data_IF_546249381811
#
_entry.id   IF_546249381811
#
_cell.length_a   1.000
_cell.length_b   1.000
_cell.length_c   1.000
_cell.angle_alpha   90.00
_cell.angle_beta   90.00
_cell.angle_gamma   90.00
#
_symmetry.space_group_name_H-M   'P 1'
#
loop_
_entity.id
_entity.type
_entity.pdbx_description
1 polymer ?
#
# COMPACT_ATOMS: atom_id res chain seq x y z
N UNK A 1 -31.68 15.53 42.95
CA UNK A 1 -31.08 16.21 41.70
C UNK A 1 -29.72 15.35 41.54
N UNK A 2 -29.52 14.17 41.32
CA UNK A 2 -28.89 13.86 41.27
C UNK A 2 -28.59 12.79 39.10
N UNK A 3 -29.62 12.98 39.01
CA UNK A 3 -29.74 13.00 37.44
C UNK A 3 -29.11 13.98 36.41
N UNK A 4 -28.60 14.76 36.71
CA UNK A 4 -28.28 15.97 35.83
C UNK A 4 -26.54 15.60 35.58
N UNK A 5 -25.97 15.22 36.55
CA UNK A 5 -24.57 15.32 36.01
C UNK A 5 -24.69 13.95 35.24
N UNK A 6 -25.33 12.94 36.04
CA UNK A 6 -25.35 11.68 34.70
C UNK A 6 -25.48 12.08 33.42
N UNK A 7 -26.57 12.41 33.19
CA UNK A 7 -27.01 13.10 31.78
C UNK A 7 -26.24 13.61 30.61
N UNK A 8 -25.36 14.48 31.68
CA UNK A 8 -24.09 14.84 30.95
C UNK A 8 -23.01 14.08 30.48
N UNK A 9 -22.78 13.28 31.56
CA UNK A 9 -21.49 12.31 31.05
C UNK A 9 -22.14 11.31 29.92
N UNK A 10 -23.22 10.80 30.32
CA UNK A 10 -24.03 9.72 28.76
C UNK A 10 -24.12 10.86 27.93
N UNK A 11 -24.39 11.63 27.60
CA UNK A 11 -24.16 12.93 26.28
C UNK A 11 -22.82 13.01 25.61
N UNK A 12 -21.92 13.09 26.77
CA UNK A 12 -20.30 13.20 26.43
C UNK A 12 -19.94 11.93 25.82
N UNK A 13 -19.95 10.57 26.23
CA UNK A 13 -19.90 9.72 26.14
C UNK A 13 -20.86 9.69 24.50
N UNK A 14 -21.38 9.65 24.34
CA UNK A 14 -21.74 9.14 23.07
C UNK A 14 -21.72 10.24 22.21
N UNK A 15 -21.38 11.48 22.30
CA UNK A 15 -20.71 12.88 21.27
C UNK A 15 -19.43 11.94 20.95
N UNK A 16 -18.69 11.58 22.18
CA UNK A 16 -17.40 10.99 21.62
C UNK A 16 -17.20 9.24 20.60
N UNK A 17 -17.94 8.64 20.75
CA UNK A 17 -18.51 7.53 20.46
C UNK A 17 -19.12 7.60 19.08
N UNK A 18 -19.54 8.80 18.56
CA UNK A 18 -20.52 9.32 17.46
C UNK A 18 -18.59 9.88 16.78
N UNK A 19 -18.28 10.95 17.16
CA UNK A 19 -17.01 11.32 16.66
C UNK A 19 -15.74 10.36 16.05
N UNK A 20 -15.76 9.20 17.07
CA UNK A 20 -15.01 8.20 16.50
C UNK A 20 -15.64 7.22 15.34
N UNK A 21 -16.97 6.89 15.45
CA UNK A 21 -17.80 6.36 14.07
C UNK A 21 -17.58 6.73 12.96
N UNK A 22 -17.88 8.59 13.24
CA UNK A 22 -17.49 9.13 11.95
C UNK A 22 -16.11 9.33 11.48
N UNK A 23 -15.10 9.32 12.09
CA UNK A 23 -14.03 9.29 11.92
C UNK A 23 -13.70 8.10 10.74
N UNK A 24 -13.56 7.07 11.50
CA UNK A 24 -13.97 5.55 10.95
C UNK A 24 -14.41 5.67 9.57
N UNK A 25 -15.69 6.13 9.22
CA UNK A 25 -16.51 5.85 8.25
C UNK A 25 -15.93 6.72 7.10
N UNK A 26 -15.89 8.01 7.32
CA UNK A 26 -14.77 9.06 6.29
C UNK A 26 -13.05 8.81 6.22
N UNK A 27 -12.90 7.43 7.14
CA UNK A 27 -12.06 6.94 6.63
C UNK A 27 -11.64 5.73 5.53
N UNK A 28 -12.77 4.92 5.73
CA UNK A 28 -13.41 4.33 4.72
C UNK A 28 -13.86 4.38 3.84
N UNK A 29 -14.45 5.78 2.97
CA UNK A 29 -14.74 5.97 2.23
C UNK A 29 -13.23 6.69 1.29
N UNK A 30 -12.59 7.39 2.19
CA UNK A 30 -11.44 7.73 1.52
C UNK A 30 -10.66 6.37 0.70
N UNK A 31 -10.12 5.52 1.91
CA UNK A 31 -9.52 4.25 1.56
C UNK A 31 -10.22 3.92 0.22
N UNK A 32 -11.64 4.24 -0.11
CA UNK A 32 -13.09 3.61 -1.43
C UNK A 32 -12.07 4.20 -2.29
N UNK A 33 -12.29 5.35 -2.34
CA UNK A 33 -12.22 6.53 -3.44
C UNK A 33 -10.80 6.12 -3.49
N UNK A 34 -9.47 6.43 -3.09
CA UNK A 34 -8.05 6.25 -3.54
C UNK A 34 -8.12 4.55 -3.82
N UNK A 35 -9.00 3.66 -3.43
CA UNK A 35 -8.66 2.11 -4.36
C UNK A 35 -9.20 2.34 -5.63
N UNK A 36 -10.40 3.30 -6.11
CA UNK A 36 -10.87 3.04 -7.35
C UNK A 36 -10.56 4.54 -8.36
N UNK A 37 -9.48 5.28 -7.92
CA UNK A 37 -8.80 6.35 -8.21
C UNK A 37 -7.61 5.88 -9.54
N UNK A 38 -7.52 6.25 -10.57
CA UNK A 38 -6.55 5.70 -11.22
C UNK A 38 -5.53 6.97 -11.96
N UNK A 39 -4.35 7.60 -11.61
CA UNK A 39 -3.87 8.79 -11.72
C UNK A 39 -3.48 8.84 -13.11
N UNK A 40 -3.66 9.85 -13.55
CA UNK A 40 -3.16 9.90 -15.27
C UNK A 40 -1.71 10.61 -15.28
N UNK A 41 -1.23 10.63 -14.26
CA UNK A 41 0.12 11.50 -13.44
C UNK A 41 1.21 10.56 -14.52
N UNK A 42 2.53 11.37 -14.65
CA UNK A 42 3.76 10.83 -14.80
C UNK A 42 4.13 10.78 -13.45
N UNK A 43 4.95 10.01 -13.69
CA UNK A 43 5.82 9.70 -12.08
C UNK A 43 7.57 9.64 -12.48
N UNK A 44 8.51 9.60 -11.82
CA UNK A 44 9.89 8.73 -11.82
C UNK A 44 10.05 7.24 -11.52
N UNK A 45 9.23 6.78 -10.77
CA UNK A 45 9.12 5.19 -10.83
C UNK A 45 7.50 5.04 -10.35
N UNK A 46 7.49 3.36 -10.96
CA UNK A 46 6.35 3.00 -10.47
C UNK A 46 6.41 1.92 -9.08
N UNK A 47 6.21 2.24 -8.06
CA UNK A 47 6.68 1.16 -6.54
C UNK A 47 5.42 0.06 -6.50
N UNK A 48 5.59 -1.02 -7.16
CA UNK A 48 4.96 -2.20 -7.18
C UNK A 48 5.26 -2.78 -5.66
N UNK A 49 4.15 -3.25 -4.81
CA UNK A 49 4.17 -3.46 -3.53
C UNK A 49 3.89 -5.20 -3.03
N UNK A 50 4.81 -5.81 -2.85
CA UNK A 50 4.90 -7.32 -2.55
C UNK A 50 3.68 -7.54 -1.85
N UNK A 51 3.40 -9.31 -2.26
CA UNK A 51 2.12 -9.83 -1.65
C UNK A 51 2.67 -11.16 -1.24
N UNK A 52 2.62 -11.95 -1.93
CA UNK A 52 2.90 -13.42 -1.89
C UNK A 52 3.80 -14.36 -3.26
N UNK A 53 4.59 -15.19 -3.10
CA UNK A 53 5.19 -15.51 -4.31
C UNK A 53 5.24 -17.23 -3.81
N UNK A 54 5.36 -18.19 -4.89
CA UNK A 54 4.52 -19.30 -4.65
C UNK A 54 6.42 -19.99 -5.36
N UNK A 55 7.57 -20.47 -5.02
CA UNK A 55 8.52 -21.20 -5.45
C UNK A 55 9.26 -20.54 -6.58
N UNK A 56 9.21 -19.38 -6.26
CA UNK A 56 10.16 -18.48 -7.59
C UNK A 56 8.81 -18.07 -8.93
N UNK A 57 7.27 -18.38 -8.46
CA UNK A 57 6.60 -18.15 -9.36
C UNK A 57 5.92 -16.45 -8.36
N UNK A 58 5.35 -15.48 -9.52
CA UNK A 58 4.55 -14.86 -8.32
C UNK A 58 3.26 -15.04 -8.24
N UNK A 59 2.35 -15.09 -7.35
CA UNK A 59 1.50 -15.48 -6.75
C UNK A 59 -0.01 -14.73 -7.78
N UNK A 60 -1.50 -15.30 -7.56
CA UNK A 60 -1.92 -14.49 -9.27
C UNK A 60 -1.94 -12.94 -8.63
N UNK A 61 -2.20 -12.85 -7.08
CA UNK A 61 -2.18 -11.45 -6.20
C UNK A 61 -0.78 -10.40 -7.02
N UNK A 62 0.12 -11.30 -6.97
CA UNK A 62 1.53 -10.74 -7.34
C UNK A 62 1.47 -10.50 -8.63
N UNK A 63 1.24 -11.29 -9.36
CA UNK A 63 0.97 -10.79 -10.75
C UNK A 63 0.17 -10.05 -11.70
N UNK A 64 -0.64 -10.47 -10.95
CA UNK A 64 -2.18 -9.10 -11.14
C UNK A 64 -1.51 -7.72 -10.52
N UNK A 65 -0.28 -7.39 -9.96
CA UNK A 65 0.17 -5.80 -9.59
C UNK A 65 1.36 -5.68 -10.59
N UNK A 66 2.30 -6.95 -11.09
CA UNK A 66 2.99 -6.71 -12.03
C UNK A 66 3.18 -6.78 -13.31
N UNK A 67 1.55 -7.22 -13.71
CA UNK A 67 0.71 -6.49 -14.92
C UNK A 67 0.27 -5.31 -15.09
N UNK A 68 -0.29 -4.63 -13.73
CA UNK A 68 -0.28 -3.59 -13.74
C UNK A 68 0.71 -2.69 -14.47
N UNK A 69 2.02 -3.17 -13.68
CA UNK A 69 3.05 -2.08 -13.50
C UNK A 69 3.69 -2.24 -15.01
N UNK A 70 3.96 -3.17 -15.42
CA UNK A 70 3.94 -3.41 -17.26
C UNK A 70 2.98 -2.61 -17.44
N UNK A 71 1.74 -2.53 -18.10
CA UNK A 71 0.71 -1.05 -18.49
C UNK A 71 0.95 0.26 -18.78
N UNK A 72 1.44 0.42 -16.95
CA UNK A 72 1.79 1.51 -16.84
C UNK A 72 3.00 2.02 -17.20
N UNK A 73 4.35 0.96 -17.64
CA UNK A 73 5.59 1.12 -17.96
C UNK A 73 5.48 1.47 -19.28
N UNK A 74 4.77 0.33 -20.04
CA UNK A 74 4.18 0.13 -21.75
C UNK A 74 3.70 1.63 -22.52
N UNK A 75 3.09 2.27 -20.91
CA UNK A 75 2.63 3.73 -21.56
C UNK A 75 3.35 4.94 -21.17
N UNK A 76 4.82 4.64 -20.99
CA UNK A 76 5.97 5.66 -20.66
C UNK A 76 5.54 6.62 -19.27
N UNK A 77 4.66 5.51 -17.96
CA UNK A 77 4.26 6.63 -17.15
C UNK A 77 5.23 6.73 -16.14
N UNK A 78 6.20 6.36 -16.16
CA UNK A 78 7.25 6.49 -15.76
C UNK A 78 8.82 5.45 -15.98
N UNK A 79 9.88 6.07 -16.16
CA UNK A 79 11.66 5.22 -16.65
C UNK A 79 11.81 4.39 -15.37
N UNK A 80 11.43 4.25 -14.64
CA UNK A 80 11.98 3.31 -13.39
C UNK A 80 10.65 2.41 -12.99
N UNK A 81 11.28 1.22 -11.96
CA UNK A 81 10.08 0.49 -11.39
C UNK A 81 10.78 -0.15 -10.79
N UNK A 82 10.26 -0.24 -9.11
CA UNK A 82 10.62 -0.40 -7.94
C UNK A 82 9.81 -1.20 -7.69
N UNK A 83 10.38 -2.35 -7.07
CA UNK A 83 9.61 -3.69 -6.66
C UNK A 83 9.51 -4.18 -4.82
N UNK A 84 8.77 -3.91 -4.33
CA UNK A 84 9.32 -4.99 -2.75
C UNK A 84 8.41 -6.08 -2.35
N UNK A 85 9.22 -6.40 -1.63
CA UNK A 85 8.92 -7.35 -0.76
C UNK A 85 9.92 -8.79 -0.37
N UNK A 86 9.86 -9.35 0.80
CA UNK A 86 10.86 -9.77 1.67
C UNK A 86 10.52 -11.48 1.16
N UNK A 87 10.60 -12.43 2.26
CA UNK A 87 10.84 -13.55 2.20
C UNK A 87 9.55 -13.77 3.57
N UNK A 88 8.71 -15.37 3.33
CA UNK A 88 8.39 -15.76 4.26
C UNK A 88 8.74 -16.65 5.09
N UNK A 89 8.87 -17.78 6.30
CA UNK A 89 9.27 -18.39 6.59
C UNK A 89 9.83 -19.75 5.83
N UNK A 90 11.00 -20.30 5.59
CA UNK A 90 10.87 -21.07 4.78
C UNK A 90 10.98 -21.01 3.23
N UNK A 91 10.30 -20.22 2.45
CA UNK A 91 10.93 -19.17 1.60
C UNK A 91 12.26 -19.49 0.84
N UNK A 92 12.39 -19.68 -0.40
CA UNK A 92 13.62 -19.41 -0.42
C UNK A 92 13.92 -18.28 -1.24
N UNK A 93 12.90 -17.88 -2.18
CA UNK A 93 13.12 -16.55 -3.30
C UNK A 93 12.45 -15.42 -2.30
N UNK A 94 12.71 -14.15 -2.85
CA UNK A 94 11.82 -12.58 -2.20
C UNK A 94 11.00 -12.23 -3.13
N UNK A 95 10.07 -11.70 -2.51
CA UNK A 95 8.59 -11.41 -3.56
C UNK A 95 9.35 -10.49 -4.23
N UNK A 96 10.37 -9.41 -4.28
CA UNK A 96 10.77 -8.37 -4.78
C UNK A 96 11.58 -9.32 -6.18
N UNK A 97 12.19 -10.14 -5.57
CA UNK A 97 13.18 -10.92 -6.68
C UNK A 97 12.70 -11.78 -8.07
N UNK A 98 10.99 -12.26 -7.59
CA UNK A 98 10.50 -13.19 -8.49
C UNK A 98 9.86 -11.84 -9.06
N UNK A 99 9.14 -10.44 -8.75
CA UNK A 99 8.31 -9.60 -9.23
C UNK A 99 10.10 -9.14 -10.19
N UNK A 100 10.67 -9.01 -9.80
CA UNK A 100 12.07 -8.04 -11.02
C UNK A 100 12.36 -9.62 -11.91
N UNK A 101 12.28 -10.85 -12.12
CA UNK A 101 12.59 -11.44 -12.97
C UNK A 101 11.26 -11.65 -13.72
N UNK A 102 10.11 -12.03 -13.25
CA UNK A 102 8.55 -11.40 -13.95
C UNK A 102 8.48 -9.89 -14.81
N UNK A 103 9.59 -8.71 -14.21
CA UNK A 103 9.42 -8.06 -15.67
C UNK A 103 10.13 -7.85 -16.28
N UNK A 104 11.79 -8.39 -15.90
CA UNK A 104 13.09 -8.46 -16.90
C UNK A 104 12.39 -10.14 -18.37
N UNK A 105 11.70 -10.90 -17.90
CA UNK A 105 11.05 -11.43 -19.10
C UNK A 105 10.32 -10.94 -19.68
N UNK A 106 9.09 -9.93 -19.51
CA UNK A 106 8.35 -9.22 -19.97
C UNK A 106 9.02 -8.15 -20.64
N UNK A 107 10.28 -7.80 -20.96
CA UNK A 107 11.02 -6.86 -21.46
C UNK A 107 11.29 -5.40 -20.64
N UNK A 108 11.43 -5.27 -19.77
CA UNK A 108 11.77 -4.51 -18.66
C UNK A 108 13.16 -4.76 -18.61
N UNK A 109 14.05 -3.82 -19.05
CA UNK A 109 15.48 -3.88 -18.47
C UNK A 109 15.98 -4.17 -16.59
N UNK A 110 16.84 -4.77 -16.20
CA UNK A 110 17.22 -5.20 -15.52
C UNK A 110 17.86 -3.38 -14.48
N UNK A 111 18.42 -3.22 -15.36
CA UNK A 111 18.98 -1.58 -15.29
C UNK A 111 17.95 -0.74 -14.40
N UNK A 112 16.91 -0.98 -14.85
CA UNK A 112 15.47 -0.05 -14.79
C UNK A 112 14.76 -0.13 -13.52
N UNK A 113 14.98 -1.74 -12.97
CA UNK A 113 14.29 -2.34 -11.92
C UNK A 113 15.47 -2.21 -10.23
N UNK A 114 14.74 -1.59 -9.40
CA UNK A 114 15.05 -1.44 -7.89
C UNK A 114 14.57 -2.31 -7.15
N UNK A 115 14.78 -2.62 -6.36
CA UNK A 115 14.22 -3.90 -5.45
C UNK A 115 14.38 -3.08 -4.08
N UNK A 116 13.94 -3.59 -3.11
CA UNK A 116 13.55 -3.62 -1.57
C UNK A 116 12.80 -4.87 -1.08
N UNK A 117 13.18 -4.66 0.27
CA UNK A 117 13.11 -6.00 0.76
C UNK A 117 12.04 -6.01 2.20
N UNK A 118 11.47 -6.14 2.61
CA UNK A 118 10.88 -6.15 3.45
C UNK A 118 9.69 -6.67 4.31
N UNK A 119 9.08 -6.88 5.50
CA UNK A 119 8.05 -8.10 5.74
C UNK A 119 7.01 -7.65 6.36
N UNK A 120 6.52 -6.19 5.90
CA UNK A 120 5.50 -5.13 6.16
C UNK A 120 5.39 -4.15 4.92
N UNK A 121 4.66 -3.44 5.25
CA UNK A 121 4.42 -1.94 4.02
C UNK A 121 5.18 -1.22 4.43
N UNK A 122 5.87 -0.55 5.58
CA UNK A 122 6.72 0.04 6.86
C UNK A 122 8.01 -0.18 5.82
N UNK A 123 8.62 -1.45 6.23
CA UNK A 123 9.75 -1.58 5.98
C UNK A 123 10.07 -2.15 4.08
N UNK A 124 9.18 -2.20 3.44
CA UNK A 124 8.81 -2.57 2.01
C UNK A 124 9.69 -1.11 1.64
N UNK A 125 8.68 0.19 1.98
CA UNK A 125 9.28 1.41 1.55
C UNK A 125 10.26 1.74 1.87
N UNK A 126 11.24 1.26 3.02
CA UNK A 126 11.57 2.06 3.78
C UNK A 126 13.41 1.40 3.38
N UNK A 127 13.13 -0.19 2.67
CA UNK A 127 14.20 -0.82 1.98
C UNK A 127 14.57 -0.37 0.89
N UNK A 128 13.73 -0.16 -0.30
CA UNK A 128 14.00 0.88 -1.83
C UNK A 128 14.32 1.80 -1.44
N UNK A 129 13.91 2.64 -0.72
CA UNK A 129 13.80 4.34 -0.57
C UNK A 129 15.51 4.52 -0.92
N UNK A 130 16.51 4.09 -0.16
CA UNK A 130 18.29 4.49 -0.68
C UNK A 130 18.04 4.57 -2.01
N UNK A 131 17.90 3.21 -2.77
CA UNK A 131 17.70 3.34 -4.33
C UNK A 131 16.89 4.63 -5.11
N UNK A 132 16.11 4.49 -4.34
CA UNK A 132 15.17 5.94 -5.12
C UNK A 132 16.30 6.86 -4.82
N UNK A 133 16.63 7.28 -3.53
CA UNK A 133 17.22 8.64 -3.31
C UNK A 133 18.58 8.48 -4.46
N UNK A 134 19.28 7.88 -4.53
CA UNK A 134 19.95 7.48 -5.01
C UNK A 134 20.03 7.73 -6.67
N UNK A 135 18.67 7.90 -7.05
CA UNK A 135 18.15 8.19 -8.68
C UNK A 135 17.64 9.72 -8.35
N UNK A 136 17.20 10.16 -7.29
CA UNK A 136 16.97 11.40 -7.29
C UNK A 136 14.79 11.44 -7.66
N UNK A 137 14.69 10.05 -7.18
CA UNK A 137 13.14 9.39 -7.75
C UNK A 137 12.52 10.21 -6.18
N UNK A 138 11.65 10.95 -6.32
CA UNK A 138 10.63 11.47 -5.31
C UNK A 138 9.66 10.87 -5.42
N UNK A 139 8.52 10.90 -7.23
CA UNK A 139 7.20 10.96 -7.33
C UNK A 139 7.22 9.69 -7.50
N UNK A 140 6.44 9.01 -7.44
CA UNK A 140 5.81 7.28 -7.68
C UNK A 140 4.37 7.07 -8.01
N UNK A 141 3.97 6.45 -8.76
CA UNK A 141 3.13 5.91 -8.90
C UNK A 141 2.85 4.44 -8.33
N UNK A 142 2.03 4.26 -7.33
CA UNK A 142 1.87 3.00 -6.16
C UNK A 142 1.24 1.99 -7.21
N UNK A 143 1.69 1.12 -6.83
CA UNK A 143 0.77 -0.16 -7.40
C UNK A 143 0.94 -1.23 -6.56
N UNK A 144 -0.74 -1.26 -6.28
CA UNK A 144 -1.17 -2.30 -5.35
C UNK A 144 -2.92 -2.72 -5.45
N UNK A 145 -3.36 -3.48 -4.05
CA UNK A 145 -4.39 -3.94 -4.21
C UNK A 145 -5.59 -2.46 -4.36
N UNK A 146 -6.66 -2.55 -4.46
CA UNK A 146 -7.17 -1.38 -4.32
C UNK A 146 -7.66 -0.89 -2.96
N UNK A 147 -7.85 -2.19 -1.75
CA UNK A 147 -8.47 -1.88 -0.72
C UNK A 147 -6.66 -1.14 0.72
N UNK A 148 -5.41 -1.78 -0.35
CA UNK A 148 -4.07 -1.21 0.26
C UNK A 148 -3.87 -0.39 -0.32
N UNK A 149 -4.39 0.56 -1.28
CA UNK A 149 -3.58 2.29 -1.83
C UNK A 149 -3.49 3.05 -0.89
N UNK A 150 -4.67 3.32 0.11
CA UNK A 150 -4.51 4.62 0.65
C UNK A 150 -3.50 4.07 2.04
N UNK A 151 -3.11 3.14 2.10
CA UNK A 151 -2.36 2.90 3.25
C UNK A 151 -0.74 2.62 2.69
N UNK A 152 -0.56 2.19 1.38
CA UNK A 152 0.97 2.41 0.61
C UNK A 152 0.90 3.69 0.26
N UNK A 153 0.30 4.32 0.12
CA UNK A 153 0.48 5.98 0.27
C UNK A 153 1.10 6.51 0.87
N UNK A 154 -0.05 6.50 2.10
CA UNK A 154 0.37 7.44 3.28
C UNK A 154 1.58 6.71 3.81
N UNK A 155 2.10 5.84 4.10
CA UNK A 155 3.42 4.91 4.72
C UNK A 155 4.24 5.65 3.59
N UNK A 156 4.44 5.34 2.40
CA UNK A 156 4.95 6.22 0.95
C UNK A 156 5.30 7.86 1.84
N UNK A 157 4.41 8.50 2.08
CA UNK A 157 4.43 9.77 1.71
C UNK A 157 5.14 10.45 2.99
N UNK A 158 5.04 9.37 4.05
CA UNK A 158 5.33 9.42 5.66
C UNK A 158 6.51 9.80 5.63
N UNK A 159 7.49 8.87 4.26
CA UNK A 159 8.87 8.45 3.97
C UNK A 159 9.65 9.41 2.98
N UNK A 160 8.72 10.18 2.63
CA UNK A 160 9.12 11.15 2.14
C UNK A 160 9.16 11.38 0.62
N UNK A 161 8.58 10.19 -0.15
CA UNK A 161 7.35 10.29 -1.60
C UNK A 161 6.22 10.99 -2.03
N UNK A 162 6.31 11.08 -3.07
CA UNK A 162 5.23 11.97 -3.67
C UNK A 162 4.39 10.86 -4.27
N UNK A 163 3.35 10.05 -3.56
CA UNK A 163 2.80 8.89 -4.42
C UNK A 163 1.34 9.72 -4.89
N UNK A 164 1.13 9.10 -6.29
CA UNK A 164 -0.27 8.75 -7.10
C UNK A 164 -0.33 7.71 -7.34
N UNK A 165 -2.43 7.59 -6.48
CA UNK A 165 -2.47 6.14 -7.20
C UNK A 165 -2.55 5.32 -8.42
N UNK A 166 -2.71 4.17 -8.28
CA UNK A 166 -2.96 3.14 -9.34
C UNK A 166 -2.86 1.69 -9.16
N UNK A 167 -3.97 1.93 -8.58
CA UNK A 167 -4.16 0.17 -8.37
C UNK A 167 -4.89 -0.58 -8.87
N UNK A 168 -4.84 -2.01 -8.47
CA UNK A 168 -4.63 -3.23 -9.53
C UNK A 168 -6.50 -3.07 -9.89
N UNK A 169 -6.47 -3.48 -11.26
CA UNK A 169 -7.78 -2.93 -11.91
C UNK A 169 -8.63 -4.13 -11.27
N UNK A 170 -7.87 -5.25 -11.84
CA UNK A 170 -8.84 -6.59 -11.71
C UNK A 170 -7.96 -7.87 -10.70
N UNK A 171 -8.06 -6.81 -8.71
CA UNK A 171 -6.95 -7.99 -8.05
C UNK A 171 -8.23 -9.36 -7.95
N UNK A 172 -7.19 -10.44 -8.21
CA UNK A 172 -8.08 -12.31 -7.74
C UNK A 172 -8.46 -11.58 -6.31
N UNK A 173 -7.89 -11.07 -5.10
CA UNK A 173 -8.48 -11.14 -3.97
C UNK A 173 -9.84 -10.53 -4.13
N UNK A 174 -10.15 -9.87 -4.69
CA UNK A 174 -11.48 -9.48 -4.54
C UNK A 174 -12.55 -10.32 -4.59
N UNK A 175 -12.55 -11.37 -4.98
CA UNK A 175 -13.55 -12.44 -4.88
C UNK A 175 -14.23 -13.08 -3.75
N UNK A 176 -13.28 -13.01 -3.21
CA UNK A 176 -14.26 -13.84 -1.56
C UNK A 176 -13.74 -12.97 -0.17
N UNK A 177 -13.79 -11.58 0.04
CA UNK A 177 -14.43 -11.18 1.37
C UNK A 177 -13.48 -9.52 1.32
N UNK A 178 -13.62 -8.85 0.13
CA UNK A 178 -13.37 -7.40 -0.13
C UNK A 178 -14.17 -6.47 1.31
N UNK A 179 -14.73 -6.53 2.02
CA UNK A 179 -15.62 -5.85 2.74
C UNK A 179 -13.83 -5.93 4.16
N UNK A 180 -14.00 -7.35 4.05
CA UNK A 180 -12.80 -7.47 5.53
C UNK A 180 -11.62 -7.24 5.39
N UNK A 181 -10.93 -6.60 4.17
CA UNK A 181 -9.68 -5.98 3.64
C UNK A 181 -10.28 -4.56 3.51
N UNK A 182 -11.24 -4.16 3.43
CA UNK A 182 -11.33 -2.88 3.61
C UNK A 182 -11.77 -2.51 5.44
N UNK A 183 -12.03 -3.20 5.74
CA UNK A 183 -12.50 -2.73 7.55
C UNK A 183 -11.46 -3.18 7.91
N UNK A 184 -10.31 -4.19 7.66
CA UNK A 184 -9.21 -4.17 8.07
C UNK A 184 -8.05 -2.60 7.82
N UNK A 185 -8.35 -2.31 6.35
CA UNK A 185 -7.44 -0.91 6.19
C UNK A 185 -8.11 0.10 6.70
N UNK A 186 -9.43 0.06 6.86
CA UNK A 186 -9.74 1.11 7.80
C UNK A 186 -9.33 1.51 9.07
N UNK A 187 -9.03 0.28 10.05
CA UNK A 187 -8.49 0.30 11.34
C UNK A 187 -7.20 0.43 11.02
N UNK A 188 -6.29 0.01 10.34
CA UNK A 188 -4.99 0.35 10.01
C UNK A 188 -4.24 1.71 9.77
N UNK A 189 -5.41 2.45 9.16
CA UNK A 189 -5.10 3.23 8.46
C UNK A 189 -5.29 4.82 9.32
N UNK A 190 -6.89 4.38 10.01
CA UNK A 190 -7.19 5.28 11.02
C UNK A 190 -6.53 5.15 12.38
N UNK A 191 -5.61 4.43 12.81
CA UNK A 191 -4.73 4.33 13.83
C UNK A 191 -3.70 4.96 13.54
N UNK A 192 -3.16 4.20 12.47
CA UNK A 192 -1.52 5.01 11.94
C UNK A 192 -1.56 6.42 11.66
N UNK A 193 -2.88 7.11 11.26
CA UNK A 193 -2.81 8.47 10.82
C UNK A 193 -2.47 9.10 12.10
N UNK A 194 -3.45 8.52 13.39
CA UNK A 194 -3.30 9.06 14.82
C UNK A 194 -1.94 9.17 15.69
N UNK A 195 -1.36 8.19 15.30
CA UNK A 195 -0.54 7.76 16.19
C UNK A 195 0.88 7.73 15.33
N UNK A 196 0.47 7.61 14.28
CA UNK A 196 1.76 7.87 13.27
C UNK A 196 2.43 6.16 12.99
N UNK A 197 2.30 5.75 11.24
CA UNK A 197 2.76 4.90 10.58
C UNK A 197 4.01 4.00 11.33
N UNK A 198 4.94 4.55 11.62
CA UNK A 198 6.12 4.36 12.02
C UNK A 198 5.70 3.52 13.33
N UNK A 199 4.65 4.37 14.33
CA UNK A 199 4.75 3.78 15.77
C UNK A 199 3.78 2.60 15.54
N UNK A 200 2.76 2.51 14.88
CA UNK A 200 1.75 1.29 14.53
C UNK A 200 2.90 0.53 13.76
N UNK A 201 3.23 0.38 13.11
CA UNK A 201 4.77 -0.53 12.51
C UNK A 201 5.28 -0.99 13.62
N UNK A 202 5.39 -0.63 14.74
CA UNK A 202 6.51 -1.13 15.64
C UNK A 202 6.12 -1.73 16.79
N UNK A 203 4.48 -1.23 16.87
CA UNK A 203 3.31 -2.19 18.20
C UNK A 203 2.41 -3.30 17.43
N UNK A 204 2.70 -3.62 16.27
CA UNK A 204 1.32 -4.17 15.62
C UNK A 204 2.11 -5.62 14.91
N UNK A 205 3.48 -5.46 14.41
CA UNK A 205 4.13 -6.44 13.36
C UNK A 205 5.27 -6.30 13.95
#
# INVERSE_FOLDING_TARGET
MIFGPIKLIIRIIMTVISVVILYFAITFVQIWMTGHEHSTKHAQAILVFGTTEDNGTPSLELQARLDQALVLWHKDRAPWIAVTGGKRPGDVFTEAGVSATYLESHGVSASKILKGSGTDTWQNVSSVLPKLKAHDIKTVLTVTDPFHEDRAMAISSSQGLAPSPSPVRNSPTVKHSLWKYYMKETFEVGIGRIIGFQRFHSWFD
#
